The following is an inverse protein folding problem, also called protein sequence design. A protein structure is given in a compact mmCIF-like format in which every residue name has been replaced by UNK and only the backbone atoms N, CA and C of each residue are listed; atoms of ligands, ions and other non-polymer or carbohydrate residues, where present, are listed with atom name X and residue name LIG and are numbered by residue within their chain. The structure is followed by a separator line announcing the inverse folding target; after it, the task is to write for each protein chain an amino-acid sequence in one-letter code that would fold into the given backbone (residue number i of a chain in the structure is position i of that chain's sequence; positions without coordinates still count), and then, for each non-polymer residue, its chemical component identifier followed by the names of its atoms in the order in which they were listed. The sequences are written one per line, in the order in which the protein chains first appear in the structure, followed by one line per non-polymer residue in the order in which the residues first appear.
data_IF_673940308773
#
_entry.id   IF_673940308773
#
_cell.length_a   1.000
_cell.length_b   1.000
_cell.length_c   1.000
_cell.angle_alpha   90.00
_cell.angle_beta   90.00
_cell.angle_gamma   90.00
#
_symmetry.space_group_name_H-M   'P 1'
#
loop_
_entity.id
_entity.type
_entity.pdbx_description
1 polymer ?
#
# COMPACT_ATOMS: atom_id res chain seq x y z
N UNK A 1 -2.94 32.41 -15.59
CA UNK A 1 -1.49 33.31 -15.42
C UNK A 1 -1.91 34.48 -15.19
N UNK A 2 -0.48 35.27 -14.83
CA UNK A 2 -0.53 36.49 -14.39
C UNK A 2 -0.60 37.09 -15.67
N UNK A 3 -0.47 38.77 -15.92
CA UNK A 3 -0.45 39.60 -16.97
C UNK A 3 0.64 39.37 -17.84
N UNK A 4 1.56 38.91 -17.22
CA UNK A 4 3.41 38.90 -17.76
C UNK A 4 3.62 37.20 -18.22
N UNK A 5 2.06 36.54 -18.33
CA UNK A 5 2.13 35.26 -18.37
C UNK A 5 2.73 34.03 -17.27
N UNK A 6 3.13 34.67 -16.37
CA UNK A 6 3.20 33.46 -15.72
C UNK A 6 2.47 32.41 -14.78
N UNK A 7 2.99 31.65 -14.11
CA UNK A 7 1.87 30.55 -12.95
C UNK A 7 0.91 31.78 -11.99
N UNK A 8 -0.31 31.25 -12.06
CA UNK A 8 -1.22 31.96 -11.29
C UNK A 8 -1.90 30.45 -10.70
N UNK A 9 -1.82 30.33 -9.22
CA UNK A 9 -2.94 29.10 -8.71
C UNK A 9 -4.47 29.89 -9.01
N UNK A 10 -5.28 29.14 -9.36
CA UNK A 10 -6.55 29.42 -9.21
C UNK A 10 -7.53 28.56 -8.09
N UNK A 11 -8.41 28.90 -7.33
CA UNK A 11 -9.29 28.87 -6.45
C UNK A 11 -9.41 26.98 -6.90
N UNK A 12 -9.83 26.74 -8.02
CA UNK A 12 -10.21 25.58 -8.38
C UNK A 12 -9.16 24.67 -9.27
N UNK A 13 -7.70 25.12 -8.61
CA UNK A 13 -6.98 24.69 -9.09
C UNK A 13 -6.56 23.20 -8.32
N UNK A 14 -6.62 23.23 -7.18
CA UNK A 14 -6.43 22.12 -6.51
C UNK A 14 -8.05 21.29 -6.75
N UNK A 15 -8.67 21.58 -6.60
CA UNK A 15 -9.91 20.97 -6.84
C UNK A 15 -10.09 19.92 -7.90
N UNK A 16 -9.69 20.56 -8.95
CA UNK A 16 -9.39 19.97 -10.15
C UNK A 16 -8.42 18.85 -10.21
N UNK A 17 -7.03 19.00 -9.50
CA UNK A 17 -5.71 18.34 -9.56
C UNK A 17 -6.10 17.03 -8.53
N UNK A 18 -7.27 17.37 -7.70
CA UNK A 18 -6.96 16.33 -6.69
C UNK A 18 -8.59 15.50 -6.89
N UNK A 19 -9.33 15.87 -8.39
CA UNK A 19 -10.43 15.14 -8.78
C UNK A 19 -11.83 15.34 -7.94
N UNK A 20 -11.63 16.39 -7.07
CA UNK A 20 -12.80 16.54 -6.53
C UNK A 20 -13.91 17.68 -7.39
N UNK A 21 -13.39 18.01 -8.13
CA UNK A 21 -14.16 18.33 -9.54
C UNK A 21 -13.43 17.33 -10.87
N UNK A 22 -14.58 16.78 -11.18
CA UNK A 22 -14.29 15.76 -12.16
C UNK A 22 -14.73 16.52 -13.68
N UNK A 23 -14.04 16.97 -14.49
CA UNK A 23 -14.37 17.17 -15.91
C UNK A 23 -13.57 17.58 -16.89
N UNK A 24 -14.05 18.97 -17.94
CA UNK A 24 -13.31 19.10 -18.81
C UNK A 24 -13.20 20.88 -18.28
N UNK A 25 -12.17 21.15 -18.62
CA UNK A 25 -12.09 22.66 -17.67
C UNK A 25 -10.96 23.60 -19.25
N UNK A 26 -11.74 24.54 -19.22
CA UNK A 26 -11.14 25.62 -19.95
C UNK A 26 -9.93 26.08 -19.31
N UNK A 27 -8.47 26.29 -20.04
CA UNK A 27 -7.07 26.41 -18.71
C UNK A 27 -6.32 27.42 -20.02
N UNK A 28 -5.89 28.23 -18.97
CA UNK A 28 -5.21 29.45 -19.72
C UNK A 28 -3.50 28.75 -20.68
N UNK A 29 -3.21 27.41 -20.06
CA UNK A 29 -2.22 26.90 -20.63
C UNK A 29 -1.85 25.09 -20.26
N UNK A 30 -1.83 24.22 -21.01
CA UNK A 30 -1.86 22.97 -20.97
C UNK A 30 0.19 22.69 -21.52
N UNK A 31 0.73 22.22 -20.31
CA UNK A 31 2.29 21.87 -20.74
C UNK A 31 2.78 20.76 -21.04
N UNK A 32 2.57 19.57 -20.51
CA UNK A 32 3.63 18.54 -20.80
C UNK A 32 2.54 17.68 -22.36
N UNK A 33 1.68 17.46 -21.91
CA UNK A 33 0.65 16.54 -23.26
C UNK A 33 -0.61 17.31 -23.79
N UNK A 34 -0.43 17.65 -25.41
CA UNK A 34 -1.14 18.35 -25.90
C UNK A 34 -2.11 17.06 -26.87
N UNK A 35 -3.38 17.45 -27.07
CA UNK A 35 -3.92 16.98 -28.86
C UNK A 35 -4.52 17.86 -28.87
N UNK A 36 -4.24 18.28 -30.74
CA UNK A 36 -4.60 19.16 -31.20
C UNK A 36 -5.43 19.05 -32.50
N UNK A 37 -6.71 19.10 -32.65
CA UNK A 37 -7.35 18.25 -33.97
C UNK A 37 -6.64 19.57 -34.94
N UNK A 38 -6.66 19.72 -35.95
CA UNK A 38 -5.69 19.49 -36.90
C UNK A 38 -6.55 19.87 -38.00
N UNK A 39 -8.08 19.65 -38.07
CA UNK A 39 -9.10 20.18 -38.76
C UNK A 39 -9.11 21.40 -38.90
N UNK A 40 -8.91 22.12 -37.83
CA UNK A 40 -9.70 23.80 -38.19
C UNK A 40 -8.63 24.38 -38.53
N UNK A 41 -8.74 25.79 -39.68
CA UNK A 41 -8.01 26.43 -39.67
C UNK A 41 -6.48 27.52 -38.90
N UNK A 42 -7.30 27.58 -37.79
CA UNK A 42 -6.92 28.44 -36.45
C UNK A 42 -5.68 27.35 -35.98
N UNK A 43 -5.43 25.94 -36.53
CA UNK A 43 -4.35 25.31 -35.67
C UNK A 43 -3.56 25.31 -36.07
N UNK A 44 -3.24 26.03 -37.53
CA UNK A 44 -2.49 26.30 -38.55
C UNK A 44 -0.90 27.49 -37.75
N UNK A 45 -1.92 28.42 -36.86
CA UNK A 45 -1.33 29.59 -36.45
C UNK A 45 -0.32 29.04 -35.10
N UNK A 46 -1.01 27.82 -34.74
CA UNK A 46 -0.18 27.44 -33.01
C UNK A 46 1.04 27.14 -33.47
N UNK A 47 2.11 27.85 -32.43
CA UNK A 47 3.30 28.05 -32.52
C UNK A 47 4.01 27.55 -31.32
N UNK A 48 5.32 26.87 -31.22
CA UNK A 48 6.70 27.43 -30.38
C UNK A 48 7.50 28.18 -30.45
N UNK A 49 7.37 29.11 -31.66
CA UNK A 49 8.32 29.96 -32.18
C UNK A 49 7.72 31.54 -31.66
N UNK A 50 8.37 32.48 -31.40
CA UNK A 50 7.72 33.51 -30.64
C UNK A 50 7.72 34.48 -31.68
N UNK A 51 8.53 34.10 -32.67
CA UNK A 51 9.02 34.94 -34.08
C UNK A 51 7.48 34.98 -34.71
N UNK A 52 6.69 33.96 -35.14
CA UNK A 52 5.81 33.12 -35.83
C UNK A 52 4.64 34.34 -34.82
N UNK A 53 4.63 34.84 -33.75
CA UNK A 53 3.32 35.51 -33.53
C UNK A 53 3.72 37.04 -33.40
N UNK A 54 3.44 37.99 -34.44
CA UNK A 54 2.83 38.92 -34.15
C UNK A 54 2.99 39.82 -32.78
N UNK A 55 3.87 40.76 -32.65
CA UNK A 55 3.76 41.40 -31.33
C UNK A 55 4.13 40.78 -30.07
N UNK A 56 4.52 39.78 -30.16
CA UNK A 56 5.26 39.07 -29.20
C UNK A 56 6.35 39.28 -27.86
N UNK A 57 5.85 40.06 -26.74
CA UNK A 57 6.57 40.81 -25.78
C UNK A 57 6.53 39.59 -24.24
N UNK A 58 6.28 38.48 -24.65
CA UNK A 58 6.50 37.52 -23.45
C UNK A 58 7.31 36.94 -23.13
N UNK A 59 7.44 36.16 -22.08
CA UNK A 59 8.81 34.60 -22.21
C UNK A 59 9.52 34.22 -22.76
N UNK A 60 10.59 34.18 -23.22
CA UNK A 60 11.01 32.92 -24.18
C UNK A 60 11.12 31.81 -23.38
N UNK A 61 10.16 30.71 -23.40
CA UNK A 61 9.55 29.97 -23.12
C UNK A 61 8.00 28.89 -24.11
N UNK A 62 8.73 27.91 -24.48
CA UNK A 62 8.44 27.00 -26.00
C UNK A 62 6.52 26.68 -25.11
N UNK A 63 6.42 26.62 -23.85
CA UNK A 63 5.05 25.91 -23.76
C UNK A 63 3.94 27.69 -23.55
N UNK A 64 4.65 28.45 -22.94
CA UNK A 64 3.97 29.91 -22.57
C UNK A 64 4.13 30.56 -24.52
N UNK A 65 4.92 30.86 -25.19
CA UNK A 65 4.76 30.57 -26.74
C UNK A 65 3.57 29.73 -27.05
N UNK A 66 3.54 28.58 -27.29
CA UNK A 66 2.42 27.85 -27.41
C UNK A 66 0.83 28.16 -26.86
N UNK A 67 1.00 28.34 -26.02
CA UNK A 67 -0.52 28.85 -25.31
C UNK A 67 -1.08 30.27 -25.74
N UNK A 68 0.78 31.38 -25.88
CA UNK A 68 0.02 32.45 -26.21
C UNK A 68 -0.35 32.23 -27.71
N UNK A 69 0.19 31.50 -28.50
CA UNK A 69 -0.46 31.56 -29.90
C UNK A 69 -1.69 31.01 -29.78
N UNK A 70 -2.17 30.18 -29.45
CA UNK A 70 -3.53 29.28 -29.52
C UNK A 70 -4.40 30.41 -28.42
N UNK A 71 -4.21 31.09 -28.00
CA UNK A 71 -4.94 32.21 -27.75
C UNK A 71 -5.12 33.56 -28.50
N UNK A 72 -3.88 34.05 -28.89
CA UNK A 72 -4.02 35.10 -30.18
C UNK A 72 -5.03 33.94 -31.03
N UNK A 73 -4.80 33.02 -31.66
CA UNK A 73 -5.90 32.68 -32.48
C UNK A 73 -6.92 31.76 -31.89
N UNK A 74 -7.41 32.49 -31.13
CA UNK A 74 -8.76 31.58 -30.62
C UNK A 74 -8.94 30.59 -29.80
N UNK A 75 -8.08 29.84 -30.22
CA UNK A 75 -7.96 27.97 -30.07
C UNK A 75 -7.92 28.40 -28.54
N UNK A 76 -9.37 27.59 -27.57
CA UNK A 76 -8.99 26.86 -26.51
C UNK A 76 -8.28 26.32 -25.67
N UNK A 77 -7.64 25.84 -24.57
CA UNK A 77 -7.42 25.12 -23.94
C UNK A 77 -7.81 23.85 -23.34
N UNK A 78 -8.25 23.11 -23.38
CA UNK A 78 -8.73 22.29 -21.97
C UNK A 78 -7.51 21.26 -21.44
N UNK A 79 -8.43 20.73 -20.35
CA UNK A 79 -7.18 20.10 -19.50
C UNK A 79 -8.61 19.10 -19.07
N UNK A 80 -8.68 17.78 -19.49
CA UNK A 80 -9.09 17.44 -18.91
C UNK A 80 -9.18 15.85 -18.04
N UNK A 81 -9.79 15.62 -16.71
CA UNK A 81 -9.40 14.66 -15.64
C UNK A 81 -10.15 13.44 -15.52
N UNK A 82 -11.45 13.55 -16.26
CA UNK A 82 -12.15 12.45 -16.45
C UNK A 82 -11.91 11.00 -16.26
N UNK A 83 -10.63 10.59 -16.66
CA UNK A 83 -9.67 9.49 -16.63
C UNK A 83 -8.77 10.04 -15.83
N UNK A 84 -8.17 8.92 -14.68
CA UNK A 84 -6.27 8.81 -14.60
C UNK A 84 -5.69 8.64 -15.59
N UNK A 85 -5.49 9.77 -16.09
CA UNK A 85 -4.61 9.60 -17.89
C UNK A 85 -3.02 9.08 -17.52
N UNK A 86 -2.56 9.39 -16.65
CA UNK A 86 -1.10 8.89 -15.84
C UNK A 86 -1.14 9.84 -15.29
N UNK A 87 0.71 9.80 -14.98
CA UNK A 87 1.19 10.14 -13.68
C UNK A 87 2.75 10.87 -14.32
N UNK A 88 3.12 11.97 -13.70
CA UNK A 88 4.06 13.03 -14.46
C UNK A 88 5.28 12.65 -13.19
N UNK A 89 6.63 12.35 -13.26
CA UNK A 89 7.84 12.43 -12.78
C UNK A 89 8.27 13.85 -11.96
N UNK A 90 8.61 14.07 -11.24
CA UNK A 90 9.09 15.13 -10.51
C UNK A 90 10.13 15.55 -11.17
N UNK A 91 10.36 17.02 -11.87
CA UNK A 91 11.81 17.64 -12.69
C UNK A 91 12.86 17.17 -11.51
N UNK A 92 13.74 16.50 -12.25
CA UNK A 92 15.04 16.62 -11.09
C UNK A 92 15.49 17.92 -10.94
N UNK A 93 15.90 18.11 -10.01
CA UNK A 93 16.95 19.60 -9.21
C UNK A 93 18.52 18.90 -9.70
N UNK A 94 18.96 20.27 -9.71
CA UNK A 94 20.41 19.81 -10.40
C UNK A 94 21.53 18.61 -9.61
N UNK A 95 21.60 18.51 -8.70
CA UNK A 95 21.93 17.84 -7.28
C UNK A 95 21.44 16.25 -7.21
N UNK A 96 20.14 16.05 -8.11
CA UNK A 96 19.70 14.62 -8.76
C UNK A 96 20.57 13.74 -9.56
N UNK A 97 20.60 12.53 -9.58
CA UNK A 97 21.48 11.53 -10.39
C UNK A 97 20.55 11.01 -11.03
N UNK A 98 20.83 10.03 -12.32
CA UNK A 98 20.62 9.45 -13.10
C UNK A 98 19.41 8.23 -12.46
N UNK A 99 20.14 8.25 -11.51
CA UNK A 99 19.77 7.05 -10.07
C UNK A 99 18.86 7.17 -9.33
N UNK A 100 18.63 8.78 -8.73
CA UNK A 100 17.52 9.10 -8.82
C UNK A 100 16.25 9.32 -9.64
N UNK A 101 16.41 9.81 -10.72
CA UNK A 101 15.32 9.45 -11.63
C UNK A 101 14.54 8.50 -12.12
N UNK A 102 15.87 7.23 -11.59
CA UNK A 102 15.19 5.67 -12.03
C UNK A 102 14.74 4.93 -10.69
N UNK A 103 14.87 5.77 -9.91
CA UNK A 103 13.66 5.79 -8.82
C UNK A 103 12.72 6.41 -8.83
N UNK A 104 12.34 7.47 -9.37
CA UNK A 104 11.35 7.99 -9.50
C UNK A 104 10.30 7.35 -10.49
N UNK A 105 11.38 6.77 -11.54
CA UNK A 105 10.52 6.24 -12.19
C UNK A 105 9.74 4.68 -12.00
N UNK A 106 10.53 3.94 -11.18
CA UNK A 106 10.02 2.68 -10.23
C UNK A 106 9.35 3.27 -9.87
N UNK A 107 8.66 4.32 -8.35
CA UNK A 107 8.02 4.57 -8.01
C UNK A 107 6.57 5.10 -9.37
N UNK A 108 6.53 5.56 -10.19
CA UNK A 108 5.50 5.66 -11.14
C UNK A 108 5.05 4.51 -11.36
N UNK A 109 6.01 3.54 -12.12
CA UNK A 109 5.18 1.90 -12.47
C UNK A 109 4.65 1.31 -11.02
N UNK A 110 5.18 1.67 -10.13
CA UNK A 110 4.54 0.19 -8.88
C UNK A 110 3.04 1.18 -8.78
N UNK A 111 2.93 2.45 -9.08
CA UNK A 111 2.19 3.49 -9.02
C UNK A 111 0.58 2.79 -9.59
N UNK A 112 1.04 2.59 -10.64
CA UNK A 112 0.41 2.02 -12.14
C UNK A 112 -0.44 1.05 -11.81
N UNK A 113 0.93 0.25 -11.19
CA UNK A 113 0.89 -1.68 -10.74
C UNK A 113 -0.35 -1.59 -10.06
N UNK A 114 -0.86 -0.65 -9.23
CA UNK A 114 -2.02 -0.78 -8.67
C UNK A 114 -3.34 -1.03 -9.15
N UNK A 115 -3.59 -0.29 -10.01
CA UNK A 115 -4.61 -0.28 -11.24
C UNK A 115 -4.64 -1.36 -12.36
N UNK A 116 -3.68 -1.27 -13.05
CA UNK A 116 -2.94 -1.83 -14.04
C UNK A 116 -1.90 -3.14 -14.05
N UNK A 117 -2.42 -4.16 -14.21
CA UNK A 117 -1.43 -5.87 -13.70
C UNK A 117 0.03 -6.00 -14.25
N UNK A 118 0.04 -5.02 -15.70
CA UNK A 118 0.99 -5.04 -16.55
C UNK A 118 1.51 -3.69 -16.87
N UNK A 119 2.15 -2.92 -17.19
CA UNK A 119 2.62 -1.90 -18.13
C UNK A 119 3.31 -2.37 -19.14
N UNK A 120 2.70 -1.52 -20.46
CA UNK A 120 2.82 -2.50 -22.01
C UNK A 120 4.10 -1.73 -22.27
N UNK A 121 4.99 -2.72 -22.86
CA UNK A 121 6.11 -2.71 -22.97
C UNK A 121 6.33 -2.52 -24.66
N UNK A 122 6.89 -1.64 -25.67
CA UNK A 122 6.73 -1.75 -26.81
C UNK A 122 7.92 -3.03 -27.63
N UNK A 123 7.19 -3.86 -28.07
CA UNK A 123 8.19 -5.06 -28.03
C UNK A 123 9.95 -4.51 -29.09
N UNK A 124 9.32 -3.36 -29.79
CA UNK A 124 11.41 -3.05 -30.12
C UNK A 124 12.08 -1.96 -28.84
N UNK A 125 11.17 -1.62 -28.23
CA UNK A 125 12.14 -1.26 -26.74
C UNK A 125 12.29 -2.22 -25.64
N UNK A 126 11.94 -3.46 -25.66
CA UNK A 126 11.76 -4.73 -24.67
C UNK A 126 13.15 -4.96 -23.97
N UNK A 127 13.95 -5.14 -25.54
CA UNK A 127 15.73 -5.20 -24.91
C UNK A 127 16.07 -3.66 -24.19
N UNK A 128 15.91 -2.79 -24.21
CA UNK A 128 16.60 -1.86 -23.59
C UNK A 128 16.12 -2.15 -21.78
N UNK A 129 14.99 -2.47 -21.39
CA UNK A 129 14.54 -3.04 -19.76
C UNK A 129 15.41 -3.65 -19.28
N UNK A 130 16.27 -2.97 -18.51
CA UNK A 130 17.06 -3.61 -17.20
C UNK A 130 16.10 -4.69 -16.96
N UNK A 131 16.87 -6.24 -16.78
CA UNK A 131 16.89 -7.03 -15.04
C UNK A 131 16.43 -6.36 -14.36
N UNK A 132 15.99 -6.67 -13.28
CA UNK A 132 16.25 -6.14 -11.58
C UNK A 132 16.21 -7.44 -11.32
N UNK A 133 17.73 -7.49 -10.81
CA UNK A 133 18.01 -8.51 -9.82
C UNK A 133 17.00 -8.69 -8.51
N UNK A 134 16.52 -9.86 -7.95
CA UNK A 134 15.08 -9.45 -7.09
C UNK A 134 16.13 -10.73 -5.67
N UNK A 135 16.02 -9.86 -4.78
CA UNK A 135 16.58 -10.50 -2.94
C UNK A 135 15.30 -10.25 -1.72
N UNK A 136 15.66 -11.06 -0.97
CA UNK A 136 15.02 -11.06 0.41
C UNK A 136 15.08 -9.75 0.95
N UNK A 137 15.98 -8.34 0.37
CA UNK A 137 16.50 -7.25 1.56
C UNK A 137 17.21 -7.60 2.82
N UNK A 138 17.87 -8.45 2.45
CA UNK A 138 18.46 -9.41 3.92
C UNK A 138 17.70 -9.78 5.19
N UNK A 139 16.06 -10.36 4.93
CA UNK A 139 15.66 -11.33 5.50
C UNK A 139 16.02 -12.63 5.14
N UNK A 140 15.50 -13.75 5.98
CA UNK A 140 15.78 -15.15 5.81
C UNK A 140 14.84 -15.31 4.71
N UNK A 141 13.45 -14.69 5.21
CA UNK A 141 12.50 -15.03 4.23
C UNK A 141 11.66 -13.99 4.06
N UNK A 142 10.90 -13.43 2.29
CA UNK A 142 9.78 -12.29 2.58
C UNK A 142 8.38 -13.76 2.36
N UNK A 143 7.55 -13.49 2.70
CA UNK A 143 6.25 -14.32 2.52
C UNK A 143 4.77 -13.26 1.66
N UNK A 144 4.95 -14.10 0.90
CA UNK A 144 3.20 -12.80 0.06
C UNK A 144 2.41 -14.37 0.58
N UNK A 145 1.33 -13.72 1.66
CA UNK A 145 -0.15 -14.23 1.97
C UNK A 145 -0.71 -14.13 0.59
N UNK A 146 -1.29 -15.13 0.16
CA UNK A 146 -2.37 -14.75 -1.30
C UNK A 146 -3.62 -15.92 -1.33
N UNK A 147 -4.67 -15.47 -1.10
CA UNK A 147 -6.15 -16.60 -1.71
C UNK A 147 -5.26 -17.15 -3.16
N UNK A 148 -5.35 -18.24 -3.02
CA UNK A 148 -5.77 -20.17 -4.36
C UNK A 148 -6.52 -18.80 -5.51
N UNK A 149 -7.58 -18.70 -4.88
CA UNK A 149 -8.72 -18.22 -5.89
C UNK A 149 -8.77 -16.57 -6.34
N UNK A 150 -7.49 -15.78 -5.88
CA UNK A 150 -7.35 -14.48 -6.18
C UNK A 150 -5.58 -14.52 -7.17
N UNK A 151 -5.49 -14.93 -8.20
CA UNK A 151 -4.79 -15.18 -9.19
C UNK A 151 -4.53 -13.52 -9.80
N UNK A 152 -5.23 -12.62 -9.76
CA UNK A 152 -5.34 -10.89 -10.25
C UNK A 152 -4.31 -10.68 -8.77
N UNK A 153 -5.15 -10.38 -7.92
CA UNK A 153 -4.12 -10.20 -6.97
C UNK A 153 -2.50 -9.92 -6.44
N UNK A 154 -2.75 -11.50 -6.85
CA UNK A 154 -1.34 -12.05 -6.62
C UNK A 154 -0.23 -12.03 -8.03
N UNK A 155 -0.53 -11.82 -8.94
CA UNK A 155 -0.04 -11.14 -10.35
C UNK A 155 0.22 -9.50 -10.49
N UNK A 156 -0.67 -9.18 -9.62
CA UNK A 156 0.00 -7.78 -9.62
C UNK A 156 1.26 -7.56 -8.47
N UNK A 157 0.91 -8.14 -7.54
CA UNK A 157 1.99 -8.29 -6.21
C UNK A 157 3.75 -8.76 -7.02
N UNK A 158 3.12 -10.01 -7.65
CA UNK A 158 4.59 -10.72 -8.17
C UNK A 158 4.93 -9.45 -8.75
N UNK A 159 4.31 -9.12 -9.78
CA UNK A 159 4.78 -7.59 -10.86
C UNK A 159 5.55 -6.64 -10.24
N UNK A 160 4.28 -5.86 -8.90
CA UNK A 160 5.05 -4.82 -8.34
C UNK A 160 6.52 -5.13 -7.17
N UNK A 161 6.71 -6.49 -6.84
CA UNK A 161 7.90 -7.02 -5.95
C UNK A 161 8.73 -7.24 -7.28
N UNK A 162 8.69 -8.12 -8.51
CA UNK A 162 9.56 -7.67 -9.04
C UNK A 162 10.38 -6.36 -9.59
N UNK A 163 9.55 -5.37 -9.89
CA UNK A 163 10.03 -4.23 -10.08
C UNK A 163 10.51 -3.06 -8.75
N UNK A 164 10.23 -3.56 -7.66
CA UNK A 164 11.20 -3.13 -6.84
C UNK A 164 12.29 -4.40 -6.58
N UNK A 165 12.48 -5.38 -7.05
CA UNK A 165 13.46 -6.48 -6.62
C UNK A 165 13.35 -7.22 -5.58
N UNK A 166 12.26 -7.27 -5.26
CA UNK A 166 12.04 -7.98 -4.02
C UNK A 166 11.20 -9.66 -4.42
N UNK A 167 12.27 -11.07 -3.71
CA UNK A 167 11.86 -12.02 -3.99
C UNK A 167 11.07 -12.35 -3.26
N UNK A 168 9.76 -12.82 -3.44
CA UNK A 168 8.72 -13.52 -2.15
C UNK A 168 8.65 -15.01 -2.64
N UNK A 169 8.21 -15.92 -1.38
CA UNK A 169 7.46 -16.61 -1.35
C UNK A 169 6.03 -17.06 -1.06
N UNK A 170 5.46 -17.22 -1.87
CA UNK A 170 4.23 -17.41 -1.98
C UNK A 170 3.26 -18.36 -0.80
N UNK A 171 2.77 -17.71 0.24
CA UNK A 171 2.24 -18.59 1.22
C UNK A 171 1.06 -18.36 0.74
N UNK A 172 0.12 -20.16 0.32
CA UNK A 172 -1.15 -19.97 0.08
C UNK A 172 -2.04 -19.87 1.46
N UNK A 173 -3.06 -18.72 1.70
CA UNK A 173 -3.30 -18.52 2.49
C UNK A 173 -5.06 -19.35 2.43
N UNK A 174 -5.70 -19.45 3.72
CA UNK A 174 -6.42 -20.27 4.15
C UNK A 174 -7.47 -19.48 3.64
N UNK A 175 -8.34 -20.43 2.82
CA UNK A 175 -9.61 -19.72 2.32
C UNK A 175 -11.39 -20.30 2.83
N UNK A 176 -11.19 -18.89 3.68
CA UNK A 176 -12.34 -18.90 4.61
C UNK A 176 -13.85 -19.66 3.95
N UNK A 177 -14.09 -19.20 2.81
CA UNK A 177 -14.97 -19.82 2.29
C UNK A 177 -15.10 -21.50 1.91
N UNK A 178 -13.69 -21.87 1.52
CA UNK A 178 -13.49 -23.69 1.82
C UNK A 178 -13.47 -24.28 3.16
N UNK A 179 -13.27 -23.09 4.03
CA UNK A 179 -13.27 -23.70 5.59
C UNK A 179 -14.40 -24.45 5.84
N UNK A 180 -14.71 -26.66 6.11
CA UNK A 180 -15.66 -26.49 6.60
C UNK A 180 -15.59 -26.90 8.21
N UNK A 181 -16.59 -27.30 8.39
CA UNK A 181 -16.46 -27.59 10.27
C UNK A 181 -15.47 -28.81 11.05
N UNK A 182 -15.72 -29.94 9.76
CA UNK A 182 -14.48 -30.77 9.71
C UNK A 182 -13.10 -30.44 10.47
N UNK A 183 -12.51 -29.41 9.69
CA UNK A 183 -11.09 -28.65 10.02
C UNK A 183 -10.98 -28.07 10.76
N UNK A 184 -12.18 -27.30 10.92
CA UNK A 184 -12.74 -26.35 12.58
C UNK A 184 -11.81 -26.92 13.65
N UNK A 185 -12.98 -28.63 13.68
CA UNK A 185 -13.09 -29.44 14.93
C UNK A 185 -11.31 -30.18 15.10
N UNK A 186 -10.99 -30.44 13.74
CA UNK A 186 -9.91 -31.08 13.53
C UNK A 186 -8.32 -30.02 14.46
N UNK A 187 -8.63 -28.99 13.68
CA UNK A 187 -7.98 -27.63 14.26
C UNK A 187 -7.75 -27.80 15.75
N UNK A 188 -9.30 -27.83 16.55
CA UNK A 188 -9.16 -27.46 17.66
C UNK A 188 -9.94 -26.09 17.15
N UNK A 189 -9.96 -25.35 16.86
CA UNK A 189 -10.53 -24.00 16.53
C UNK A 189 -11.46 -24.05 17.43
N UNK A 190 -11.74 -23.01 18.27
CA UNK A 190 -12.69 -22.28 19.05
C UNK A 190 -13.08 -20.65 19.38
N UNK A 191 -13.81 -19.76 19.33
CA UNK A 191 -13.81 -19.03 19.34
C UNK A 191 -13.79 -18.30 20.84
N UNK A 192 -13.19 -17.74 20.84
CA UNK A 192 -12.29 -17.09 22.80
C UNK A 192 -14.55 -16.61 23.55
N UNK A 193 -14.87 -17.41 23.93
CA UNK A 193 -16.43 -16.94 23.94
C UNK A 193 -17.19 -15.97 24.73
N UNK A 194 -16.31 -14.74 25.07
CA UNK A 194 -17.13 -13.63 25.16
C UNK A 194 -16.61 -12.53 23.77
N UNK A 195 -16.06 -13.31 22.65
CA UNK A 195 -16.00 -12.19 21.62
C UNK A 195 -17.08 -11.91 21.08
N UNK A 196 -17.22 -11.20 20.35
CA UNK A 196 -17.76 -10.19 20.16
C UNK A 196 -17.64 -9.20 19.45
N UNK A 197 -17.64 -9.03 17.26
CA UNK A 197 -16.95 -8.14 16.68
C UNK A 197 -16.93 -6.77 17.18
N UNK A 198 -16.96 -5.54 17.15
CA UNK A 198 -17.02 -4.71 18.19
C UNK A 198 -17.69 -3.69 17.24
N UNK A 199 -17.66 -3.67 16.22
CA UNK A 199 -18.68 -3.02 15.25
C UNK A 199 -20.05 -3.51 14.99
N UNK A 200 -20.19 -4.67 14.29
CA UNK A 200 -21.63 -5.47 14.17
C UNK A 200 -21.93 -6.25 14.99
N UNK A 201 -21.19 -6.53 16.45
CA UNK A 201 -21.70 -7.29 17.69
C UNK A 201 -22.21 -8.61 16.79
N UNK A 202 -21.04 -9.40 16.28
CA UNK A 202 -21.33 -10.80 15.43
C UNK A 202 -20.15 -11.89 15.86
N UNK A 203 -20.60 -13.07 15.43
CA UNK A 203 -19.26 -13.93 15.98
C UNK A 203 -18.65 -13.59 14.85
N UNK A 204 -16.84 -14.39 14.54
CA UNK A 204 -16.38 -14.73 13.53
C UNK A 204 -16.74 -15.20 12.38
N UNK A 205 -16.36 -14.19 11.22
CA UNK A 205 -16.27 -14.98 10.16
C UNK A 205 -15.71 -15.98 9.55
N UNK A 206 -16.11 -16.89 8.78
CA UNK A 206 -14.60 -18.06 8.29
C UNK A 206 -13.57 -17.10 7.86
N UNK A 207 -14.05 -16.16 6.91
CA UNK A 207 -13.00 -15.36 5.76
C UNK A 207 -11.68 -15.06 7.47
N UNK A 208 -12.14 -14.22 8.89
CA UNK A 208 -11.77 -14.19 9.80
C UNK A 208 -11.07 -15.20 10.08
N UNK A 209 -11.51 -15.82 10.22
CA UNK A 209 -10.33 -17.53 10.74
C UNK A 209 -9.83 -17.82 10.02
N UNK A 210 -9.82 -17.87 8.49
CA UNK A 210 -8.82 -18.12 7.34
C UNK A 210 -7.74 -16.97 7.44
N UNK A 211 -7.86 -15.91 7.69
CA UNK A 211 -7.16 -14.38 7.58
C UNK A 211 -6.37 -15.06 8.73
N UNK A 212 -7.01 -15.51 9.74
CA UNK A 212 -5.90 -15.86 11.24
C UNK A 212 -4.85 -17.21 10.87
N UNK A 213 -5.47 -18.05 10.36
CA UNK A 213 -4.76 -19.13 10.11
C UNK A 213 -3.88 -19.63 9.39
N UNK A 214 -3.88 -18.48 8.07
CA UNK A 214 -2.92 -18.13 7.21
C UNK A 214 -1.73 -17.59 7.97
N UNK A 215 -1.67 -16.21 8.52
CA UNK A 215 -0.65 -15.69 9.36
C UNK A 215 0.18 -16.48 9.96
N UNK A 216 -1.10 -17.54 11.01
CA UNK A 216 -0.54 -18.67 12.22
C UNK A 216 0.62 -19.45 11.34
N UNK A 217 0.22 -19.80 9.99
CA UNK A 217 0.96 -20.66 9.06
C UNK A 217 2.25 -20.43 8.91
N UNK A 218 2.32 -18.69 8.32
CA UNK A 218 3.71 -18.22 8.14
C UNK A 218 4.37 -18.29 9.24
N UNK A 219 4.27 -18.01 11.00
CA UNK A 219 4.83 -18.20 11.90
C UNK A 219 5.66 -19.56 12.13
N UNK A 220 4.15 -20.62 11.67
CA UNK A 220 4.48 -22.37 12.13
C UNK A 220 5.67 -22.34 10.88
N UNK A 221 5.89 -21.84 9.73
CA UNK A 221 6.79 -22.24 9.08
C UNK A 221 8.48 -20.72 9.44
N UNK A 222 8.07 -20.08 9.92
CA UNK A 222 9.42 -19.39 10.45
C UNK A 222 10.12 -19.98 11.73
N UNK A 223 8.99 -20.99 12.39
CA UNK A 223 9.75 -21.73 13.80
C UNK A 223 10.05 -23.35 13.02
N UNK A 224 9.43 -23.42 11.80
CA UNK A 224 9.92 -25.11 11.18
C UNK A 224 11.68 -24.80 10.62
N UNK A 225 11.64 -23.81 10.20
CA UNK A 225 12.70 -23.16 9.40
C UNK A 225 14.06 -22.74 10.29
N UNK A 226 13.66 -21.95 10.84
CA UNK A 226 14.61 -21.24 11.91
C UNK A 226 14.53 -20.09 11.05
N UNK A 227 13.92 -19.53 10.88
CA UNK A 227 14.15 -17.90 10.06
C UNK A 227 14.56 -16.85 10.92
N UNK A 228 15.30 -16.49 11.03
CA UNK A 228 15.51 -15.25 11.99
C UNK A 228 14.53 -14.24 12.33
N UNK A 229 14.73 -13.42 10.87
CA UNK A 229 13.70 -12.90 10.55
C UNK A 229 12.56 -12.79 9.20
N UNK A 230 11.44 -12.43 9.69
CA UNK A 230 11.08 -12.58 8.03
C UNK A 230 10.12 -10.99 7.91
N UNK A 231 10.05 -10.95 6.46
CA UNK A 231 9.16 -9.88 6.15
C UNK A 231 7.80 -10.53 5.59
N UNK A 232 6.53 -9.97 6.14
CA UNK A 232 5.07 -10.98 5.40
C UNK A 232 4.45 -9.70 5.01
N UNK A 233 3.70 -9.95 3.71
CA UNK A 233 2.91 -9.10 3.12
C UNK A 233 1.82 -9.86 2.73
N UNK A 234 0.11 -9.03 2.82
CA UNK A 234 -1.01 -9.28 2.01
C UNK A 234 -0.46 -8.92 0.86
N UNK A 235 -1.94 -9.75 -0.02
CA UNK A 235 -1.81 -9.43 -1.48
C UNK A 235 -2.91 -8.28 -1.89
N UNK A 236 -3.06 -7.21 -1.07
CA UNK A 236 -4.19 -6.44 -0.98
C UNK A 236 -3.19 -4.78 -0.76
N UNK A 237 -2.22 -5.01 -0.65
CA UNK A 237 -1.61 -3.34 -0.45
C UNK A 237 -0.82 -2.80 -1.93
N UNK A 238 -0.32 -1.82 -1.46
CA UNK A 238 0.42 -0.52 -2.27
C UNK A 238 1.84 -0.12 -1.81
N UNK A 239 2.65 -0.10 -2.38
CA UNK A 239 4.13 0.59 -1.26
C UNK A 239 4.25 1.48 -1.58
N UNK A 240 4.54 2.47 -0.89
CA UNK A 240 5.30 3.72 -0.42
C UNK A 240 6.45 4.38 -1.04
N UNK A 241 6.53 5.20 -1.85
CA UNK A 241 7.72 5.66 -3.00
C UNK A 241 8.88 5.22 -2.43
N UNK A 242 10.13 4.89 -2.50
CA UNK A 242 11.21 4.79 -2.29
C UNK A 242 11.38 3.51 -1.01
N UNK A 243 10.24 2.42 -1.49
CA UNK A 243 10.20 1.60 -0.13
C UNK A 243 11.25 0.88 0.25
N UNK A 244 12.05 0.43 -1.22
CA UNK A 244 13.20 -0.45 -0.58
C UNK A 244 14.44 0.39 0.30
N UNK A 245 14.37 1.51 0.28
CA UNK A 245 15.52 2.21 0.45
C UNK A 245 14.75 2.61 2.22
N UNK A 246 13.35 2.83 1.87
CA UNK A 246 13.19 3.71 3.51
C UNK A 246 13.19 1.72 4.48
N UNK A 247 12.87 0.66 4.12
CA UNK A 247 12.95 -0.53 5.02
C UNK A 247 14.47 -0.48 5.44
N UNK A 248 15.19 -0.81 4.53
CA UNK A 248 16.46 -0.59 4.49
C UNK A 248 17.50 0.30 5.74
N UNK A 249 16.33 1.70 5.65
CA UNK A 249 16.74 2.57 6.71
C UNK A 249 16.49 2.29 8.02
N UNK A 250 15.07 1.49 7.96
CA UNK A 250 14.50 1.29 9.08
C UNK A 250 15.08 0.37 10.20
N UNK A 251 15.55 -1.05 9.11
CA UNK A 251 16.27 -2.02 9.45
C UNK A 251 17.80 -1.51 10.26
N UNK A 252 18.01 -0.85 9.50
CA UNK A 252 19.58 -0.46 10.41
C UNK A 252 19.76 0.40 11.51
N UNK A 253 18.07 1.68 11.52
CA UNK A 253 18.27 2.48 12.79
C UNK A 253 18.20 1.00 13.45
N UNK A 254 17.23 -0.03 13.47
CA UNK A 254 16.83 -1.00 14.19
C UNK A 254 18.23 -1.74 15.33
N UNK A 255 19.38 -1.93 13.89
CA UNK A 255 20.36 -2.74 14.64
C UNK A 255 21.33 -1.63 15.16
N UNK A 256 21.42 -0.47 14.88
CA UNK A 256 22.31 0.48 15.48
C UNK A 256 22.16 0.99 16.82
N UNK A 257 20.55 1.06 16.78
CA UNK A 257 19.73 1.00 18.40
C UNK A 257 20.36 0.11 19.49
N UNK A 258 19.98 -1.32 18.90
CA UNK A 258 20.13 -2.20 18.97
C UNK A 258 19.04 -3.28 20.16
N UNK A 259 17.93 -2.27 19.21
CA UNK A 259 16.00 -2.61 19.66
C UNK A 259 16.24 -4.16 19.64
N UNK A 260 15.49 -4.97 21.38
CA UNK A 260 15.00 -6.00 20.73
C UNK A 260 13.24 -5.42 20.77
N UNK A 261 12.90 -6.21 19.68
CA UNK A 261 11.67 -6.30 18.62
C UNK A 261 11.36 -7.96 18.51
N UNK A 262 10.23 -8.15 18.74
CA UNK A 262 9.64 -9.15 17.98
C UNK A 262 8.90 -9.11 17.29
N UNK A 263 7.89 -8.13 16.74
CA UNK A 263 7.21 -7.52 15.62
C UNK A 263 7.31 -6.43 15.13
N UNK A 264 7.40 -5.75 13.80
CA UNK A 264 7.51 -4.34 13.21
C UNK A 264 6.41 -3.84 12.51
N UNK A 265 5.10 -3.16 12.55
CA UNK A 265 4.40 -2.86 11.34
C UNK A 265 5.21 -1.90 10.42
N UNK A 266 4.56 -2.73 9.09
CA UNK A 266 5.06 -1.30 8.28
C UNK A 266 3.25 -1.08 7.47
N UNK A 267 2.57 -1.68 7.70
CA UNK A 267 1.31 -1.24 7.28
C UNK A 267 0.31 -1.95 8.20
N UNK A 268 -0.74 -0.71 8.55
CA UNK A 268 -1.80 -0.90 9.71
C UNK A 268 -2.98 -0.10 9.96
N UNK A 269 -3.82 0.06 10.25
CA UNK A 269 -4.51 1.04 10.57
C UNK A 269 -4.50 1.21 12.28
N UNK A 270 -4.27 2.73 12.29
CA UNK A 270 -4.07 3.09 13.61
C UNK A 270 -5.16 3.58 14.34
N UNK A 271 -5.74 3.03 15.57
CA UNK A 271 -7.17 3.14 15.69
C UNK A 271 -6.90 4.17 17.39
N UNK A 272 -5.56 3.94 17.84
CA UNK A 272 -5.57 5.36 18.86
C UNK A 272 -5.42 7.15 18.54
N UNK A 273 -6.20 7.46 19.06
CA UNK A 273 -5.93 8.62 18.68
C UNK A 273 -4.91 9.47 19.12
N UNK A 274 -4.20 9.12 20.33
CA UNK A 274 -3.20 9.53 20.72
C UNK A 274 -1.73 9.40 20.44
N UNK A 275 -1.08 10.25 19.90
CA UNK A 275 0.08 10.22 19.35
C UNK A 275 0.78 9.13 19.82
N UNK A 276 2.04 8.46 19.12
CA UNK A 276 2.60 7.11 19.12
C UNK A 276 4.12 7.91 19.16
N UNK A 277 4.93 7.70 20.78
CA UNK A 277 6.17 8.04 21.02
C UNK A 277 7.25 7.62 20.20
N UNK A 278 7.86 8.37 19.08
CA UNK A 278 9.50 7.43 18.49
C UNK A 278 9.97 7.04 19.96
N UNK A 279 10.75 5.36 19.20
CA UNK A 279 11.53 5.13 19.83
C UNK A 279 13.15 6.06 20.36
N UNK A 280 13.42 5.94 21.19
CA UNK A 280 14.40 6.88 21.51
C UNK A 280 15.69 6.27 20.78
N UNK A 281 16.17 7.13 19.66
CA UNK A 281 17.54 6.99 18.64
C UNK A 281 17.10 6.61 17.81
N UNK A 282 15.50 6.33 17.04
CA UNK A 282 15.40 6.03 15.93
C UNK A 282 14.96 7.01 15.16
N UNK A 283 14.62 7.48 13.93
CA UNK A 283 13.82 8.47 13.29
C UNK A 283 12.65 8.10 12.70
N UNK A 284 12.11 6.67 12.16
CA UNK A 284 11.55 6.12 11.76
C UNK A 284 10.67 5.46 12.43
N UNK A 285 10.87 5.17 13.85
CA UNK A 285 10.05 4.28 14.41
C UNK A 285 9.52 4.56 15.61
N UNK A 286 7.91 4.29 15.95
CA UNK A 286 7.52 4.31 17.37
C UNK A 286 7.37 3.36 18.16
N UNK A 287 6.51 3.65 19.24
CA UNK A 287 6.20 2.51 20.16
C UNK A 287 4.43 2.16 19.62
N UNK A 288 4.16 0.74 19.24
CA UNK A 288 2.82 0.68 18.46
C UNK A 288 2.16 1.37 19.43
N UNK A 289 0.60 1.24 19.53
CA UNK A 289 -0.38 1.46 20.56
C UNK A 289 -1.77 0.47 19.42
N UNK A 290 -2.59 0.27 19.89
CA UNK A 290 -4.06 -0.15 19.51
C UNK A 290 -4.29 -0.20 18.13
N UNK A 291 -3.98 -1.40 17.58
CA UNK A 291 -4.33 -1.52 15.86
C UNK A 291 -5.13 -2.13 14.91
N UNK A 292 -5.32 -1.87 13.86
CA UNK A 292 -6.12 -2.49 13.10
C UNK A 292 -5.50 -3.32 11.57
N UNK A 293 -5.79 -4.06 11.23
CA UNK A 293 -5.04 -4.25 9.82
C UNK A 293 -3.54 -5.47 9.94
N UNK A 294 -3.72 -6.38 8.94
CA UNK A 294 -1.68 -7.11 9.26
C UNK A 294 -1.54 -6.55 7.87
N UNK A 295 -1.58 -6.11 7.03
CA UNK A 295 -1.18 -5.84 5.43
C UNK A 295 0.11 -6.35 5.13
N UNK A 296 1.05 -5.76 6.15
CA UNK A 296 2.79 -5.71 5.83
C UNK A 296 3.41 -5.98 7.70
N UNK A 297 4.21 -6.42 7.57
CA UNK A 297 5.26 -6.42 9.34
C UNK A 297 6.57 -6.95 9.14
N UNK A 298 7.26 -7.18 9.73
CA UNK A 298 8.12 -7.52 10.07
C UNK A 298 8.15 -8.71 11.68
N UNK A 299 8.77 -9.46 11.20
CA UNK A 299 8.66 -10.91 12.46
C UNK A 299 10.02 -11.34 13.22
N UNK A 300 10.36 -11.58 13.77
CA UNK A 300 11.58 -12.82 13.97
C UNK A 300 10.69 -13.90 14.68
N UNK A 301 11.89 -14.50 14.81
CA UNK A 301 11.78 -16.40 14.89
C UNK A 301 11.20 -15.76 16.51
N UNK A 302 11.99 -15.38 17.37
CA UNK A 302 10.84 -15.09 19.23
C UNK A 302 10.07 -14.70 18.78
N UNK A 303 9.18 -13.62 18.08
CA UNK A 303 8.16 -12.83 17.76
C UNK A 303 7.10 -14.44 17.45
N UNK A 304 7.77 -14.88 16.58
CA UNK A 304 6.91 -16.10 15.80
C UNK A 304 6.40 -17.37 16.79
N UNK A 305 7.30 -17.93 17.44
CA UNK A 305 7.27 -18.70 18.85
C UNK A 305 6.67 -18.12 20.07
N UNK A 306 6.45 -17.37 20.25
CA UNK A 306 5.36 -16.08 20.89
C UNK A 306 4.06 -16.15 20.84
N UNK A 307 3.78 -16.19 19.55
CA UNK A 307 2.47 -15.93 18.95
C UNK A 307 2.09 -17.31 19.19
N UNK A 308 2.87 -18.13 18.54
CA UNK A 308 2.23 -19.32 18.43
C UNK A 308 2.22 -20.48 19.80
N UNK A 309 3.06 -19.84 20.75
CA UNK A 309 3.59 -20.43 21.99
C UNK A 309 2.13 -19.75 23.02
N UNK A 310 1.31 -19.15 23.05
CA UNK A 310 0.31 -18.31 23.02
C UNK A 310 -0.97 -19.28 23.02
N UNK A 311 -0.92 -20.76 21.88
CA UNK A 311 -1.95 -21.54 22.02
C UNK A 311 -3.22 -20.85 21.30
N UNK A 312 -3.62 -19.61 20.31
CA UNK A 312 -4.72 -19.19 19.95
C UNK A 312 -5.87 -20.15 19.54
N UNK A 313 -5.65 -21.03 18.77
CA UNK A 313 -6.72 -21.73 17.72
C UNK A 313 -8.10 -22.23 18.81
N UNK A 314 -7.71 -22.66 20.16
CA UNK A 314 -8.88 -22.78 21.02
C UNK A 314 -9.80 -21.70 21.71
N UNK A 315 -8.75 -20.54 21.55
CA UNK A 315 -9.60 -18.99 22.08
C UNK A 315 -9.37 -17.74 21.27
N UNK A 316 -9.83 -18.03 19.62
CA UNK A 316 -9.31 -17.22 18.82
C UNK A 316 -9.91 -16.27 18.46
N UNK A 317 -9.61 -15.03 18.19
CA UNK A 317 -10.05 -13.77 17.98
C UNK A 317 -9.33 -13.51 16.65
N UNK A 318 -10.09 -12.16 15.76
CA UNK A 318 -9.23 -12.03 14.46
C UNK A 318 -7.85 -11.75 14.81
N UNK A 319 -7.14 -12.27 13.61
CA UNK A 319 -5.60 -11.54 13.74
C UNK A 319 -4.98 -10.08 14.62
N UNK A 320 -5.64 -9.31 13.81
CA UNK A 320 -5.51 -8.15 14.51
C UNK A 320 -6.09 -7.46 15.51
N UNK A 321 -7.03 -8.44 16.16
CA UNK A 321 -7.15 -8.31 17.62
C UNK A 321 -6.40 -9.07 18.69
N UNK A 322 -6.11 -10.05 17.80
CA UNK A 322 -5.18 -10.99 18.55
C UNK A 322 -3.39 -10.39 18.70
N UNK A 323 -3.02 -9.57 17.76
CA UNK A 323 -1.78 -9.07 17.82
C UNK A 323 -1.88 -7.93 18.71
N UNK A 324 -2.65 -7.09 18.92
CA UNK A 324 -2.62 -6.13 19.88
C UNK A 324 -2.64 -6.73 21.77
N UNK A 325 -3.69 -7.81 21.19
CA UNK A 325 -3.68 -8.36 22.61
C UNK A 325 -1.82 -9.07 23.22
N UNK A 326 -1.24 -9.50 22.33
CA UNK A 326 -0.26 -10.44 22.49
C UNK A 326 1.17 -9.28 22.99
N UNK A 327 0.86 -8.01 22.72
CA UNK A 327 1.63 -6.66 22.85
C UNK A 327 1.19 -5.55 23.89
N UNK A 328 0.03 -6.23 24.57
CA UNK A 328 -0.58 -5.71 25.71
C UNK A 328 -1.36 -4.17 25.76
N UNK A 329 -1.58 -4.08 24.35
CA UNK A 329 -2.16 -2.79 23.85
C UNK A 329 -3.35 -2.94 23.78
N UNK A 330 -4.48 -4.16 23.72
CA UNK A 330 -5.69 -4.43 23.47
C UNK A 330 -6.73 -3.52 24.49
N UNK A 331 -7.88 -2.92 24.32
CA UNK A 331 -8.85 -1.96 25.13
C UNK A 331 -9.47 -2.90 25.97
N UNK A 332 -9.74 -4.47 25.33
CA UNK A 332 -10.54 -5.00 25.90
C UNK A 332 -10.01 -5.80 27.16
N UNK A 333 -10.01 -5.61 28.00
CA UNK A 333 -9.29 -6.32 29.31
C UNK A 333 -9.83 -7.92 29.49
N UNK A 334 -10.82 -8.17 29.20
CA UNK A 334 -11.54 -9.52 29.08
C UNK A 334 -10.89 -10.32 28.67
N UNK A 335 -11.18 -10.08 26.86
CA UNK A 335 -10.06 -10.96 25.99
C UNK A 335 -8.41 -11.12 26.07
N UNK A 336 -7.63 -10.14 26.69
CA UNK A 336 -6.62 -9.72 27.28
C UNK A 336 -6.60 -10.84 28.69
N UNK A 337 -7.39 -10.93 29.44
CA UNK A 337 -7.66 -11.90 30.35
C UNK A 337 -7.35 -13.38 29.94
N UNK A 338 -7.44 -14.01 28.65
CA UNK A 338 -7.36 -15.13 28.14
C UNK A 338 -6.22 -15.37 27.57
N UNK A 339 -5.03 -14.20 27.84
CA UNK A 339 -3.75 -14.75 27.14
C UNK A 339 -2.90 -13.55 28.33
N UNK A 340 -2.28 -14.38 29.41
CA UNK A 340 -1.77 -14.05 30.23
C UNK A 340 -0.45 -13.87 29.87
N UNK A 341 0.71 -14.15 28.73
CA UNK A 341 1.74 -13.65 28.65
C UNK A 341 1.43 -13.23 27.17
N UNK A 342 1.86 -11.71 27.63
CA UNK A 342 1.67 -10.37 26.37
C UNK A 342 2.56 -9.77 26.80
N UNK A 343 3.80 -10.72 26.14
CA UNK A 343 5.60 -9.90 25.89
C UNK A 343 5.83 -10.00 24.82
N UNK A 344 4.95 -9.79 23.35
CA UNK A 344 5.73 -9.80 22.53
C UNK A 344 5.98 -8.05 22.66
N UNK A 345 7.21 -7.59 22.48
CA UNK A 345 7.96 -6.47 21.87
C UNK A 345 7.59 -5.92 20.56
N UNK A 346 6.27 -5.17 20.44
CA UNK A 346 5.73 -4.52 18.92
C UNK A 346 6.17 -3.46 18.80
N UNK A 347 6.76 -2.77 17.59
CA UNK A 347 6.76 -1.14 17.14
C UNK A 347 6.11 -0.99 15.58
N UNK A 348 6.43 -0.06 15.24
CA UNK A 348 5.30 0.49 14.01
C UNK A 348 6.67 1.07 13.05
N UNK A 349 6.80 1.41 12.13
CA UNK A 349 6.99 2.37 10.90
C UNK A 349 6.34 3.53 11.65
N UNK A 350 7.38 4.90 11.08
CA UNK A 350 6.56 6.44 10.97
C UNK A 350 7.01 6.87 10.19
N UNK A 351 7.20 7.21 8.65
CA UNK A 351 5.48 7.02 8.35
C UNK A 351 5.52 5.39 7.93
N UNK A 352 4.28 4.80 8.14
CA UNK A 352 4.16 3.53 7.30
C UNK A 352 4.27 3.73 5.53
N UNK A 353 5.27 2.30 5.67
CA UNK A 353 5.86 2.12 4.26
C UNK A 353 4.77 1.38 3.53
N UNK A 354 3.66 0.72 3.66
CA UNK A 354 2.55 0.51 2.91
C UNK A 354 1.32 0.88 3.50
N UNK A 355 0.29 0.74 2.26
CA UNK A 355 -1.21 0.93 2.11
C UNK A 355 -1.93 0.55 1.19
N UNK A 356 -2.97 0.08 2.06
CA UNK A 356 -4.43 -0.46 1.52
C UNK A 356 -4.07 0.41 -0.02
N UNK A 357 -4.79 -0.94 -1.10
CA UNK A 357 -4.93 -0.44 -2.38
C UNK A 357 -5.93 0.42 -2.29
N UNK A 358 -6.91 0.21 -1.51
CA UNK A 358 -8.44 0.81 -2.13
C UNK A 358 -9.17 0.68 -0.32
N UNK A 359 -9.15 1.69 -0.23
CA UNK A 359 -10.29 2.36 1.74
C UNK A 359 -11.62 1.53 1.11
N UNK A 360 -11.84 1.05 2.63
CA UNK A 360 -13.59 1.02 2.91
C UNK A 360 -14.50 1.61 2.12
N UNK A 361 -15.10 1.53 1.13
CA UNK A 361 -16.50 2.85 0.99
C UNK A 361 -16.04 3.21 -0.11
N UNK A 362 -14.63 3.22 -1.08
CA UNK A 362 -14.01 3.32 -2.88
C UNK A 362 -14.51 2.52 -3.19
N UNK A 363 -14.86 2.89 -4.91
CA UNK A 363 -15.13 2.28 -5.50
C UNK A 363 -13.75 0.85 -5.84
N UNK A 364 -14.21 0.03 -5.79
CA UNK A 364 -13.55 -1.43 -6.27
C UNK A 364 -12.76 -2.32 -4.68
N UNK A 365 -13.35 -1.29 -3.68
CA UNK A 365 -13.19 -2.36 -2.53
C UNK A 365 -13.75 -3.24 -2.60
N UNK A 366 -12.77 -4.61 -1.94
CA UNK A 366 -13.34 -6.21 -1.59
C UNK A 366 -12.83 -6.88 -0.44
N UNK A 367 -13.10 -6.94 0.71
CA UNK A 367 -13.15 -7.87 1.36
C UNK A 367 -13.41 -8.93 1.55
N UNK A 368 -12.16 -9.68 1.42
CA UNK A 368 -12.23 -11.42 1.47
C UNK A 368 -12.86 -12.19 3.00
N UNK A 369 -12.30 -11.05 3.91
CA UNK A 369 -12.78 -11.75 5.44
C UNK A 369 -14.20 -11.33 5.78
N UNK A 370 -14.53 -10.31 5.44
CA UNK A 370 -15.81 -9.84 5.62
C UNK A 370 -16.96 -10.07 4.85
N UNK A 371 -16.96 -10.77 3.32
CA UNK A 371 -17.69 -11.11 2.21
C UNK A 371 -18.13 -12.60 2.67
N UNK A 372 -17.81 -13.25 3.68
CA UNK A 372 -18.06 -14.48 4.04
C UNK A 372 -19.36 -15.11 4.87
N UNK A 373 -19.30 -16.34 4.83
CA UNK A 373 -20.49 -16.79 6.15
C UNK A 373 -19.90 -16.31 7.47
N UNK A 374 -20.55 -16.66 8.42
CA UNK A 374 -20.69 -16.40 9.94
C UNK A 374 -20.21 -18.25 9.98
N UNK A 375 -18.80 -17.70 11.14
CA UNK A 375 -19.03 -19.52 11.57
C UNK A 375 -19.92 -19.65 12.67
N UNK A 376 -20.69 -20.81 12.16
CA UNK A 376 -21.69 -20.82 12.90
C UNK A 376 -21.04 -21.70 14.38
N UNK A 377 -21.91 -21.06 15.37
CA UNK A 377 -21.54 -21.14 16.79
C UNK A 377 -21.45 -22.93 16.77
N UNK A 378 -20.90 -23.36 17.41
CA UNK A 378 -21.14 -24.41 17.94
C UNK A 378 -21.85 -24.67 19.12
N UNK A 379 -22.63 -24.95 19.27
CA UNK A 379 -23.85 -25.50 20.06
C UNK A 379 -24.18 -24.74 21.48
N UNK A 380 -24.99 -24.02 21.61
CA UNK A 380 -26.11 -23.98 22.92
C UNK A 380 -27.55 -24.54 22.59
N UNK A 381 -27.78 -25.94 22.53
CA UNK A 381 -28.12 -26.98 22.98
C UNK A 381 -27.74 -26.85 24.69
N UNK A 382 -28.32 -27.43 25.43
CA UNK A 382 -28.25 -27.57 26.80
C UNK A 382 -27.71 -26.41 28.00
N UNK A 383 -29.00 -25.69 28.19
CA UNK A 383 -29.77 -25.26 29.67
C UNK A 383 -31.06 -25.01 29.86
#
# INVERSE_FOLDING_TARGET
MTEQGYYKRTDNYLPILEREQIGCFDVPMVHSAVLVNLRYKESLNLTFDSRKIENYSGPIDDIIIFAHSARKSGVKMWVSNVEPFGYMMTPLEKENTLQDDREQLQNVKVEMLVDEPEVYISPPLQHFVPKISEDKLGFDQVYLINLERRPERRERMLNTLSEIGIQAHILRAVDGKALNDSYIEQMGIKMLPEYADPYHKRPLTRGEIGCFLSHYHVWKDIIEHQHRTALVLEDDLRFEPYFRKKIQGLVKDVQKIGLLWDLIYLGRKRLSESGEPFVAGASSLVHVDYSYWTLCYLITLEGAKKLVSANPLPKLVPVDEFLPIMFDKHPEEVWKGYYPKRNLRAFSAQPLLVYPTHYTGEVNYISDTEDSDLALSVVKDEL
#
